data_IF_803348702622
#
_entry.id   IF_803348702622
#
_cell.length_a   1.000
_cell.length_b   1.000
_cell.length_c   1.000
_cell.angle_alpha   90.00
_cell.angle_beta   90.00
_cell.angle_gamma   90.00
#
_symmetry.space_group_name_H-M   'P 1'
#
loop_
_entity.id
_entity.type
_entity.pdbx_description
1 polymer ?
#
# COMPACT_ATOMS: atom_id res chain seq x y z
N UNK A 1 -29.74 79.97 9.23
CA UNK A 1 -29.86 78.93 8.54
C UNK A 1 -29.14 77.43 8.96
N UNK A 2 -29.64 76.48 8.85
CA UNK A 2 -29.64 75.39 10.27
C UNK A 2 -28.97 74.14 9.41
N UNK A 3 -27.73 73.52 9.45
CA UNK A 3 -26.96 72.49 8.71
C UNK A 3 -27.13 71.35 9.53
N UNK A 4 -28.25 70.33 9.52
CA UNK A 4 -28.15 69.17 10.33
C UNK A 4 -27.21 68.34 9.68
N UNK A 5 -25.89 67.59 10.48
CA UNK A 5 -25.30 66.71 9.97
C UNK A 5 -26.32 65.50 10.66
N UNK A 6 -26.23 64.62 9.67
CA UNK A 6 -27.11 63.16 10.02
C UNK A 6 -25.64 62.02 10.11
N UNK A 7 -25.32 61.84 11.66
CA UNK A 7 -24.30 60.93 11.52
C UNK A 7 -24.82 59.38 11.41
N UNK A 8 -24.49 58.54 10.56
CA UNK A 8 -24.75 57.21 10.32
C UNK A 8 -24.31 56.05 11.09
N UNK A 9 -24.36 56.23 12.69
CA UNK A 9 -23.86 54.87 12.84
C UNK A 9 -23.75 53.70 12.37
N UNK A 10 -22.66 53.34 11.61
CA UNK A 10 -22.42 51.74 11.56
C UNK A 10 -22.12 50.53 12.32
N UNK A 11 -23.44 50.00 12.93
CA UNK A 11 -22.90 48.91 13.73
C UNK A 11 -22.59 47.78 12.73
N UNK A 12 -21.05 47.79 13.61
CA UNK A 12 -20.00 46.86 12.86
C UNK A 12 -20.40 45.73 14.25
N UNK A 13 -21.18 44.56 13.52
CA UNK A 13 -21.24 43.28 13.90
C UNK A 13 -20.04 42.51 13.71
N UNK A 14 -18.85 42.43 14.58
CA UNK A 14 -17.88 41.62 14.69
C UNK A 14 -18.42 40.28 15.20
N UNK A 15 -18.30 39.04 13.99
CA UNK A 15 -18.10 37.79 14.54
C UNK A 15 -17.29 37.40 16.25
N UNK A 16 -17.99 36.67 16.54
CA UNK A 16 -17.57 36.31 17.37
C UNK A 16 -16.85 35.02 17.18
N UNK A 17 -15.41 34.73 16.99
CA UNK A 17 -14.62 34.35 16.79
C UNK A 17 -14.84 32.85 17.84
N UNK A 18 -15.22 32.07 18.09
CA UNK A 18 -15.62 31.17 19.18
C UNK A 18 -13.90 30.37 19.26
N UNK A 19 -12.71 31.14 20.07
CA UNK A 19 -11.69 30.18 20.06
C UNK A 19 -12.02 28.66 21.07
N UNK A 20 -12.38 28.03 20.22
CA UNK A 20 -11.98 26.76 20.50
C UNK A 20 -10.52 26.62 21.10
N UNK A 21 -10.45 26.27 22.31
CA UNK A 21 -9.22 26.28 23.23
C UNK A 21 -9.79 24.41 23.02
N UNK A 22 -9.12 23.95 22.25
CA UNK A 22 -8.99 22.53 22.65
C UNK A 22 -8.67 22.15 24.44
N UNK A 23 -9.66 21.70 24.29
CA UNK A 23 -9.29 21.20 26.19
C UNK A 23 -8.50 19.86 26.24
N UNK A 24 -7.35 20.19 26.31
CA UNK A 24 -6.66 18.72 26.00
C UNK A 24 -6.87 17.80 27.30
N UNK A 25 -7.07 16.52 26.73
CA UNK A 25 -7.85 15.29 27.45
C UNK A 25 -6.60 15.34 28.74
N UNK A 26 -7.20 14.96 30.24
CA UNK A 26 -6.49 14.32 31.28
C UNK A 26 -6.42 13.06 30.94
N UNK A 27 -4.90 12.48 30.57
CA UNK A 27 -4.51 11.10 30.17
C UNK A 27 -3.22 10.48 30.76
N UNK A 28 -3.74 9.01 31.17
CA UNK A 28 -2.44 8.01 31.80
C UNK A 28 -2.16 7.18 30.45
N UNK A 29 -1.25 7.96 29.51
CA UNK A 29 -0.58 7.15 28.44
C UNK A 29 0.23 5.94 28.64
N UNK A 30 0.19 5.11 28.17
CA UNK A 30 0.84 4.12 28.72
C UNK A 30 1.67 3.86 27.74
N UNK A 31 1.59 4.28 25.99
CA UNK A 31 2.32 3.58 25.17
C UNK A 31 1.29 4.53 23.90
N UNK A 32 2.54 4.92 22.21
CA UNK A 32 2.05 5.45 21.49
C UNK A 32 2.94 4.43 20.45
N UNK A 33 3.01 3.45 19.58
CA UNK A 33 3.44 3.10 18.77
C UNK A 33 3.03 3.05 17.17
N UNK A 34 3.91 3.33 16.15
CA UNK A 34 4.16 3.14 14.71
C UNK A 34 4.45 1.86 14.07
N UNK A 35 3.67 1.36 13.23
CA UNK A 35 4.50 -0.08 12.91
C UNK A 35 4.05 -0.09 10.90
N UNK A 36 4.57 -0.98 10.47
CA UNK A 36 3.87 -0.98 9.35
C UNK A 36 3.40 -2.76 9.28
N UNK A 37 2.48 -3.35 8.78
CA UNK A 37 2.64 -4.81 8.76
C UNK A 37 3.17 -5.69 7.74
N UNK A 38 4.10 -4.95 6.64
CA UNK A 38 4.80 -5.33 5.91
C UNK A 38 6.15 -4.64 6.17
N UNK A 39 7.48 -5.84 6.24
CA UNK A 39 8.64 -4.79 6.43
C UNK A 39 9.67 -4.22 5.14
N UNK A 40 8.69 -4.85 3.94
CA UNK A 40 9.83 -4.66 2.12
C UNK A 40 8.90 -4.16 1.62
N UNK A 41 7.59 -3.10 1.94
CA UNK A 41 6.72 -3.06 0.76
C UNK A 41 7.05 -3.09 -0.26
N UNK A 42 6.31 -3.03 -1.91
CA UNK A 42 6.71 -3.16 -3.12
C UNK A 42 5.87 -1.66 -3.24
N UNK A 43 6.75 -1.07 -4.54
CA UNK A 43 5.97 0.46 -5.34
C UNK A 43 4.35 -0.32 -5.88
N UNK A 44 3.43 0.51 -5.90
CA UNK A 44 2.52 -0.54 -6.26
C UNK A 44 1.60 -0.74 -5.64
N UNK A 45 1.98 -1.62 -4.53
CA UNK A 45 0.91 -2.66 -3.93
C UNK A 45 0.57 -1.80 -2.21
N UNK A 46 -0.77 -2.57 -2.18
CA UNK A 46 -1.21 -1.82 -1.05
C UNK A 46 -0.05 -2.46 0.38
N UNK A 47 -0.28 -1.91 1.50
CA UNK A 47 0.26 -2.22 2.82
C UNK A 47 -0.36 -1.10 4.08
N UNK A 48 0.12 -1.32 4.94
CA UNK A 48 -0.94 -0.66 5.96
C UNK A 48 0.13 -0.31 6.74
N UNK A 49 -0.18 0.87 7.78
CA UNK A 49 0.68 1.43 8.73
C UNK A 49 -0.34 1.22 9.97
N UNK A 50 0.23 1.06 10.91
CA UNK A 50 -0.76 0.77 12.12
C UNK A 50 -0.23 1.46 12.86
N UNK A 51 -0.82 2.31 13.84
CA UNK A 51 -0.40 2.97 14.72
C UNK A 51 -1.35 2.63 15.69
N UNK A 52 -0.72 2.14 17.08
CA UNK A 52 -1.52 1.78 18.44
C UNK A 52 -1.10 2.44 19.59
N UNK A 53 -2.08 3.07 20.42
CA UNK A 53 -1.92 3.84 21.55
C UNK A 53 -2.65 3.19 22.73
N UNK A 54 -2.73 3.61 23.71
CA UNK A 54 -2.91 2.52 24.85
C UNK A 54 -2.91 3.56 26.10
N UNK A 55 -3.97 3.85 26.79
CA UNK A 55 -4.43 4.78 27.90
C UNK A 55 -5.10 3.78 28.84
N UNK A 56 -4.80 4.14 29.71
CA UNK A 56 -5.51 4.05 30.85
C UNK A 56 -7.03 4.40 31.55
N UNK A 57 -7.28 5.26 31.11
CA UNK A 57 -8.89 5.59 30.65
C UNK A 57 -9.65 4.69 29.77
N UNK A 58 -10.89 4.77 30.31
CA UNK A 58 -11.85 4.46 29.39
C UNK A 58 -12.33 5.35 28.45
N UNK A 59 -11.74 5.25 27.51
CA UNK A 59 -12.38 6.15 26.46
C UNK A 59 -13.14 5.54 25.39
N UNK A 60 -14.44 6.51 24.38
CA UNK A 60 -14.90 6.29 23.52
C UNK A 60 -14.09 6.41 21.64
N UNK A 61 -13.20 7.39 22.05
CA UNK A 61 -12.54 7.54 21.11
C UNK A 61 -11.30 8.29 20.85
N UNK A 62 -10.32 8.52 20.00
CA UNK A 62 -9.19 8.77 20.59
C UNK A 62 -8.86 10.22 19.30
N UNK A 63 -9.71 11.17 19.21
CA UNK A 63 -9.72 12.18 18.20
C UNK A 63 -8.36 13.42 18.26
N UNK A 64 -7.62 13.59 19.43
CA UNK A 64 -6.56 14.33 19.76
C UNK A 64 -5.50 13.25 19.54
N UNK A 65 -5.81 12.40 18.58
CA UNK A 65 -4.07 11.79 17.92
C UNK A 65 -4.51 11.92 16.51
N UNK A 66 -2.93 13.39 16.19
CA UNK A 66 -2.52 13.24 15.09
C UNK A 66 -1.45 12.26 14.22
N UNK A 67 -2.02 12.40 13.55
CA UNK A 67 -1.60 11.02 12.32
C UNK A 67 -0.30 11.70 11.68
N UNK A 68 0.62 10.40 11.36
CA UNK A 68 1.80 10.83 11.11
C UNK A 68 1.93 11.44 9.40
N UNK A 69 3.02 12.36 8.89
CA UNK A 69 3.36 12.78 7.88
C UNK A 69 3.54 11.60 6.84
N UNK A 70 2.62 11.38 5.75
CA UNK A 70 2.95 10.30 5.05
C UNK A 70 3.86 10.78 3.48
N UNK A 71 5.29 11.17 3.70
CA UNK A 71 5.84 11.68 3.16
C UNK A 71 6.05 10.31 1.77
N UNK A 72 5.67 10.78 0.20
CA UNK A 72 5.87 9.53 -0.60
C UNK A 72 5.15 8.15 -0.34
N UNK A 73 4.45 8.38 0.47
CA UNK A 73 3.42 7.24 0.28
C UNK A 73 2.12 8.30 0.02
N UNK A 74 0.91 6.95 -0.41
CA UNK A 74 -0.75 8.06 -0.69
C UNK A 74 -1.51 7.25 0.45
N UNK A 75 -2.34 8.17 0.93
CA UNK A 75 -3.14 7.67 2.18
C UNK A 75 -4.57 6.88 1.10
N UNK A 76 -5.13 5.78 0.77
CA UNK A 76 -6.14 5.31 0.78
C UNK A 76 -7.65 4.88 1.50
N UNK A 77 -6.94 5.15 2.84
CA UNK A 77 -7.97 4.75 3.33
C UNK A 77 -7.72 4.48 4.79
N UNK A 78 -8.78 5.03 5.90
CA UNK A 78 -8.49 4.54 7.55
C UNK A 78 -9.31 4.44 7.96
N UNK A 79 -8.77 3.09 9.05
CA UNK A 79 -9.63 2.34 9.74
C UNK A 79 -9.58 3.01 11.23
N UNK A 80 -10.19 3.00 12.10
CA UNK A 80 -10.55 2.66 13.50
C UNK A 80 -10.94 2.36 14.30
N UNK A 81 -10.22 1.47 15.25
CA UNK A 81 -10.70 0.62 16.67
C UNK A 81 -10.39 1.08 17.57
N UNK A 82 -11.34 0.81 18.68
CA UNK A 82 -11.58 1.11 19.72
C UNK A 82 -11.89 0.03 20.59
N UNK A 83 -10.94 -0.23 21.59
CA UNK A 83 -10.71 -2.07 22.67
C UNK A 83 -11.04 -1.23 24.08
N UNK A 84 -12.26 -0.90 24.58
CA UNK A 84 -12.07 -0.49 25.99
C UNK A 84 -12.06 -1.59 26.71
N UNK A 85 -10.84 -1.64 28.27
CA UNK A 85 -11.39 -2.92 28.61
C UNK A 85 -11.16 -2.81 30.14
N UNK A 86 -11.25 -3.85 31.35
CA UNK A 86 -10.61 -3.51 32.33
C UNK A 86 -9.16 -2.59 32.76
N UNK A 87 -8.33 -2.92 31.74
CA UNK A 87 -7.24 -2.16 31.99
C UNK A 87 -7.09 -0.88 31.34
N UNK A 88 -7.90 -0.44 30.53
CA UNK A 88 -8.11 0.63 30.18
C UNK A 88 -8.29 0.98 28.41
N UNK A 89 -7.84 1.63 27.71
CA UNK A 89 -8.31 1.56 26.27
C UNK A 89 -7.13 1.69 25.46
N UNK A 90 -7.75 0.64 24.56
CA UNK A 90 -6.50 0.30 23.03
C UNK A 90 -6.71 1.00 22.22
N UNK A 91 -6.61 1.69 21.97
CA UNK A 91 -6.45 2.65 19.92
C UNK A 91 -6.04 2.02 19.08
N UNK A 92 -6.65 1.66 17.89
CA UNK A 92 -5.90 1.18 16.84
C UNK A 92 -6.16 2.24 15.76
N UNK A 93 -5.22 2.57 15.40
CA UNK A 93 -5.57 3.01 13.32
C UNK A 93 -4.86 2.64 12.78
N UNK A 94 -5.77 2.33 11.80
CA UNK A 94 -4.96 1.74 10.43
C UNK A 94 -5.15 2.16 9.17
N UNK A 95 -4.27 2.37 8.85
CA UNK A 95 -3.58 3.52 7.17
C UNK A 95 -3.90 2.37 6.02
N UNK A 96 -4.25 2.01 5.29
CA UNK A 96 -4.05 1.23 4.04
C UNK A 96 -3.17 2.87 3.35
N UNK A 97 -2.22 2.34 2.59
CA UNK A 97 -1.36 2.79 1.70
C UNK A 97 -0.67 2.06 0.91
N UNK A 98 -0.49 3.09 0.15
CA UNK A 98 0.52 2.71 -1.46
C UNK A 98 1.57 3.71 -1.44
N UNK A 99 2.76 3.10 -2.38
CA UNK A 99 4.43 3.60 -1.98
C UNK A 99 4.53 3.94 -3.82
N UNK A 100 4.44 5.03 -4.09
CA UNK A 100 4.68 5.17 -5.60
C UNK A 100 6.56 5.60 -6.15
N UNK A 101 6.92 5.03 -5.33
CA UNK A 101 8.61 5.39 -5.60
C UNK A 101 9.39 4.09 -5.15
N UNK A 102 10.77 4.02 -5.41
CA UNK A 102 11.76 2.50 -4.69
C UNK A 102 12.65 3.63 -3.79
N UNK A 103 12.98 2.93 -2.90
CA UNK A 103 14.08 3.50 -1.92
C UNK A 103 13.56 3.23 -0.16
N UNK A 104 14.40 4.15 0.44
CA UNK A 104 14.09 4.83 1.98
C UNK A 104 12.91 5.50 1.56
N UNK A 105 11.61 5.61 2.74
CA UNK A 105 10.88 6.07 2.65
C UNK A 105 10.76 6.46 4.24
N UNK A 106 10.84 7.94 4.82
CA UNK A 106 10.71 7.80 6.16
C UNK A 106 9.18 8.45 6.62
N UNK A 107 8.33 7.87 7.17
CA UNK A 107 7.60 7.71 7.90
C UNK A 107 8.07 8.58 9.35
N UNK A 108 6.98 9.98 9.48
CA UNK A 108 7.55 11.03 10.57
C UNK A 108 6.43 10.30 11.74
N UNK A 109 6.88 10.42 13.12
CA UNK A 109 5.56 10.10 14.39
C UNK A 109 4.65 10.63 13.94
N UNK A 110 3.77 10.04 14.83
CA UNK A 110 2.51 9.72 14.87
C UNK A 110 2.32 10.42 16.92
N UNK A 111 1.97 11.65 17.11
CA UNK A 111 1.57 11.96 18.06
C UNK A 111 0.53 12.68 18.28
N UNK A 112 0.15 12.51 20.09
CA UNK A 112 -0.88 13.45 20.86
C UNK A 112 -0.73 14.14 21.76
N UNK A 113 -1.75 15.20 21.80
CA UNK A 113 -1.37 16.14 22.70
C UNK A 113 -2.53 15.77 24.33
N UNK A 114 -1.99 15.58 25.40
CA UNK A 114 -2.94 15.40 26.78
C UNK A 114 -2.30 15.92 28.02
N UNK A 115 -3.00 16.23 28.63
CA UNK A 115 -2.44 16.69 30.40
C UNK A 115 -1.82 15.22 30.80
N UNK A 116 -0.90 15.11 31.17
CA UNK A 116 -0.33 13.83 31.67
C UNK A 116 -1.13 13.50 33.42
N UNK A 117 -2.11 12.60 33.40
CA UNK A 117 -2.87 12.56 34.24
C UNK A 117 -1.73 12.45 35.88
N UNK A 118 -0.53 11.86 35.60
CA UNK A 118 0.43 11.41 36.62
C UNK A 118 0.95 12.74 37.16
N UNK A 119 1.03 13.83 36.34
CA UNK A 119 1.93 14.84 37.32
C UNK A 119 1.03 16.49 36.74
N UNK A 120 -0.04 16.31 36.17
CA UNK A 120 -1.05 17.22 35.46
C UNK A 120 -0.21 18.07 34.72
N UNK A 121 0.66 17.62 33.53
CA UNK A 121 1.30 18.68 33.17
C UNK A 121 0.54 18.25 31.58
N UNK A 122 0.68 19.51 30.63
CA UNK A 122 0.55 19.22 29.44
C UNK A 122 1.60 18.79 29.22
N UNK A 123 1.51 17.68 28.07
CA UNK A 123 2.55 17.08 27.24
C UNK A 123 2.32 16.78 26.09
N UNK A 124 3.25 16.39 25.16
CA UNK A 124 2.84 15.67 23.28
C UNK A 124 3.56 14.58 24.05
N UNK A 125 2.75 13.22 23.44
CA UNK A 125 3.38 11.70 23.09
C UNK A 125 3.67 11.32 21.88
N UNK A 126 4.76 11.13 21.48
CA UNK A 126 4.99 10.37 20.53
C UNK A 126 5.06 8.88 19.91
N UNK A 127 4.97 8.76 19.21
CA UNK A 127 5.14 7.26 18.20
C UNK A 127 6.63 6.99 18.32
N UNK A 128 7.12 6.12 17.65
CA UNK A 128 8.53 5.99 17.08
C UNK A 128 8.25 6.24 15.57
N UNK A 129 9.49 6.76 15.14
CA UNK A 129 9.79 7.08 13.70
C UNK A 129 9.71 5.87 13.14
N UNK A 130 9.24 5.70 11.81
CA UNK A 130 9.24 4.78 10.99
C UNK A 130 10.19 4.68 9.28
N UNK A 131 11.11 4.06 9.20
CA UNK A 131 11.69 4.02 8.06
C UNK A 131 10.97 2.94 7.48
N UNK A 132 11.03 2.55 6.17
CA UNK A 132 10.74 1.67 5.32
C UNK A 132 11.37 1.94 3.65
N UNK A 133 11.88 0.33 3.84
CA UNK A 133 12.72 -0.20 2.42
C UNK A 133 11.78 -0.09 1.71
N UNK A 134 11.61 0.68 0.47
CA UNK A 134 10.26 -0.07 -0.76
C UNK A 134 10.94 -0.51 -1.98
N UNK A 135 11.26 -1.64 -2.08
CA UNK A 135 11.38 -2.25 -3.12
C UNK A 135 10.87 -2.34 -4.58
N UNK A 136 11.67 -1.93 -5.65
CA UNK A 136 11.57 -1.33 -7.17
C UNK A 136 11.29 -2.83 -7.97
N UNK A 137 10.38 -2.78 -8.28
CA UNK A 137 9.33 -3.26 -9.98
C UNK A 137 7.95 -3.53 -9.01
N UNK A 138 7.49 -2.97 -9.89
CA UNK A 138 5.82 -3.14 -9.84
C UNK A 138 5.14 -4.54 -10.19
N UNK A 139 4.92 -5.64 -9.62
CA UNK A 139 4.42 -7.04 -10.20
C UNK A 139 4.18 -7.13 -11.36
N UNK A 140 3.72 -6.20 -11.88
CA UNK A 140 3.14 -6.37 -13.47
C UNK A 140 4.35 -6.44 -14.34
N UNK A 141 5.63 -6.36 -14.21
CA UNK A 141 6.58 -6.08 -15.55
C UNK A 141 7.24 -7.61 -15.43
N UNK A 142 6.93 -8.77 -14.20
CA UNK A 142 7.74 -9.87 -14.14
C UNK A 142 6.25 -10.66 -14.88
N UNK A 143 4.87 -9.90 -14.73
CA UNK A 143 4.43 -10.94 -15.26
C UNK A 143 4.32 -11.36 -17.30
N UNK A 144 4.52 -10.09 -17.25
CA UNK A 144 4.59 -9.71 -18.97
C UNK A 144 5.99 -10.32 -19.53
N UNK A 145 7.15 -10.38 -19.04
CA UNK A 145 8.02 -10.78 -19.84
C UNK A 145 7.74 -12.85 -19.30
N UNK A 146 7.47 -12.79 -18.18
CA UNK A 146 7.23 -14.48 -18.46
C UNK A 146 6.32 -14.71 -19.36
N UNK A 147 4.86 -14.32 -19.72
CA UNK A 147 4.04 -14.62 -20.73
C UNK A 147 4.61 -14.34 -22.16
N UNK A 148 5.78 -13.48 -22.55
CA UNK A 148 6.11 -13.36 -23.62
C UNK A 148 7.14 -14.25 -23.76
N UNK A 149 7.85 -15.09 -22.70
CA UNK A 149 8.91 -16.30 -23.17
C UNK A 149 8.24 -17.42 -23.12
N UNK A 150 6.94 -17.32 -22.44
CA UNK A 150 6.46 -18.88 -22.74
C UNK A 150 5.50 -19.49 -23.71
N UNK A 151 5.09 -17.37 -24.53
CA UNK A 151 4.14 -17.45 -25.77
C UNK A 151 5.97 -17.73 -26.45
N UNK A 152 6.39 -17.46 -26.87
CA UNK A 152 8.05 -17.46 -27.34
C UNK A 152 8.57 -18.78 -27.74
N UNK A 153 8.23 -19.46 -26.64
CA UNK A 153 8.79 -20.96 -26.39
C UNK A 153 7.83 -21.47 -27.02
N UNK A 154 6.48 -21.65 -26.97
CA UNK A 154 5.35 -22.14 -27.52
C UNK A 154 5.74 -22.44 -28.95
N UNK A 155 5.82 -20.89 -29.53
CA UNK A 155 5.88 -21.01 -31.11
C UNK A 155 7.21 -21.70 -31.69
N UNK A 156 8.52 -21.57 -30.68
CA UNK A 156 9.39 -22.60 -30.93
C UNK A 156 9.54 -23.89 -31.01
N UNK A 157 8.95 -24.13 -30.06
CA UNK A 157 7.99 -25.60 -30.57
C UNK A 157 7.26 -26.04 -31.54
N UNK A 158 6.24 -24.90 -31.60
CA UNK A 158 5.48 -25.54 -32.85
C UNK A 158 6.08 -25.87 -33.68
N UNK A 159 7.08 -24.90 -34.17
CA UNK A 159 8.10 -24.59 -35.26
C UNK A 159 9.05 -26.05 -35.95
N UNK A 160 9.32 -26.46 -34.32
CA UNK A 160 10.01 -27.55 -34.99
C UNK A 160 9.55 -28.97 -34.89
N UNK A 161 8.42 -28.83 -34.34
CA UNK A 161 7.62 -29.71 -34.43
C UNK A 161 6.79 -30.25 -35.74
N UNK A 162 6.76 -28.76 -36.68
CA UNK A 162 6.37 -29.18 -38.12
C UNK A 162 7.32 -29.31 -38.71
N UNK A 163 8.44 -28.63 -38.40
CA UNK A 163 10.17 -29.41 -39.20
C UNK A 163 10.25 -30.60 -39.21
N UNK A 164 9.77 -31.14 -38.16
CA UNK A 164 10.26 -32.27 -38.49
C UNK A 164 9.62 -33.20 -38.49
N UNK A 165 7.84 -33.12 -38.72
CA UNK A 165 7.02 -33.71 -39.34
C UNK A 165 7.44 -33.51 -41.11
N UNK A 166 7.61 -32.37 -41.58
CA UNK A 166 8.02 -32.25 -42.64
C UNK A 166 9.77 -32.90 -43.03
N UNK A 167 10.36 -32.93 -42.29
CA UNK A 167 11.54 -34.18 -42.37
C UNK A 167 11.26 -35.31 -42.91
N UNK A 168 10.14 -36.28 -41.43
CA UNK A 168 9.64 -37.36 -41.80
C UNK A 168 9.12 -37.88 -42.90
N UNK A 169 8.04 -37.06 -43.63
CA UNK A 169 7.12 -36.84 -44.47
C UNK A 169 8.41 -36.91 -45.79
N UNK A 170 9.25 -35.85 -45.86
CA UNK A 170 10.14 -36.19 -47.24
C UNK A 170 11.52 -37.78 -46.79
N UNK A 171 11.39 -38.40 -45.68
CA UNK A 171 12.16 -39.64 -45.93
C UNK A 171 11.54 -40.49 -46.11
N UNK A 172 10.30 -40.30 -45.64
CA UNK A 172 9.10 -41.73 -46.03
C UNK A 172 8.59 -41.80 -47.93
N UNK A 173 9.07 -40.74 -48.51
CA UNK A 173 9.19 -40.39 -50.23
C UNK A 173 10.09 -40.97 -50.79
N UNK A 174 10.84 -41.93 -50.38
CA UNK A 174 11.90 -42.68 -51.26
C UNK A 174 11.35 -43.90 -51.29
N UNK A 175 10.71 -44.78 -52.06
CA UNK A 175 10.35 -45.74 -52.55
C UNK A 175 11.47 -46.79 -52.74
N UNK A 176 11.41 -47.65 -52.11
CA UNK A 176 12.13 -48.99 -52.39
C UNK A 176 12.78 -49.38 -53.45
N UNK A 177 13.81 -49.01 -54.31
CA UNK A 177 14.13 -49.58 -55.60
C UNK A 177 13.91 -51.07 -55.59
N UNK A 178 12.63 -51.32 -56.37
CA UNK A 178 12.30 -52.65 -56.39
C UNK A 178 13.57 -53.77 -57.06
N UNK A 179 13.48 -54.88 -55.96
CA UNK A 179 14.42 -56.03 -56.70
C UNK A 179 13.77 -56.31 -57.63
N UNK A 180 14.54 -56.87 -58.90
CA UNK A 180 14.41 -57.76 -59.96
C UNK A 180 14.33 -58.62 -59.92
N UNK A 181 13.11 -59.46 -60.63
CA UNK A 181 12.37 -60.61 -60.07
C UNK A 181 12.92 -61.90 -60.96
N UNK A 182 13.07 -63.04 -60.29
CA UNK A 182 13.53 -64.10 -60.69
C UNK A 182 13.64 -64.32 -61.95
N UNK A 183 14.25 -64.50 -63.21
CA UNK A 183 14.57 -64.80 -64.35
C UNK A 183 13.79 -66.52 -64.89
N UNK A 184 12.90 -66.61 -65.24
CA UNK A 184 12.67 -68.13 -65.70
C UNK A 184 13.40 -68.94 -66.14
N UNK A 185 13.85 -70.27 -65.41
CA UNK A 185 14.58 -71.35 -66.69
C UNK A 185 13.57 -72.29 -67.01
N UNK A 186 13.09 -72.34 -68.12
CA UNK A 186 12.62 -73.09 -68.89
C UNK A 186 13.74 -73.93 -68.78
N UNK A 187 13.42 -75.75 -69.31
CA UNK A 187 13.91 -76.70 -69.80
C UNK A 187 12.95 -77.74 -70.57
N UNK A 188 13.73 -78.51 -71.37
CA UNK A 188 13.15 -79.14 -72.00
C UNK A 188 12.29 -80.00 -72.03
#
# INVERSE_FOLDING_TARGET
>A
MRTAVLLVLASLWLPATVTFAQQLPKLHVASVSLRSDVSHPRVGQLFHLIITARFREQLSSADFLVLPVLSGLENLGDERHVLAGSWGTYFTEIMTVVAHRAGAIHVGSAYLDAIDARDGKSKRFYSNDLTLNVAGAPPEAAGGLRALTRTLLRLVLVLLAIFAAALLLLRRGRPGESKPGPASQRFP
#
